data_IF_940832668078
#
_entry.id   IF_940832668078
#
_cell.length_a   1.000
_cell.length_b   1.000
_cell.length_c   1.000
_cell.angle_alpha   90.00
_cell.angle_beta   90.00
_cell.angle_gamma   90.00
#
_symmetry.space_group_name_H-M   'P 1'
#
loop_
_entity.id
_entity.type
_entity.pdbx_description
1 polymer ?
#
# COMPACT_ATOMS: atom_id res chain seq x y z
N UNK A 1 30.87 -1.65 59.85
CA UNK A 1 30.15 -2.92 59.66
C UNK A 1 28.69 -1.90 58.71
N UNK A 2 28.92 -1.44 57.59
CA UNK A 2 27.72 -1.23 57.53
C UNK A 2 26.39 -2.08 56.26
N UNK A 3 25.44 -1.90 56.90
CA UNK A 3 24.47 -3.15 56.16
C UNK A 3 23.70 -2.68 54.99
N UNK A 4 23.57 -3.33 53.79
CA UNK A 4 23.05 -3.45 52.74
C UNK A 4 22.05 -3.52 52.58
N UNK A 5 20.78 -2.65 52.19
CA UNK A 5 19.64 -3.10 52.30
C UNK A 5 19.19 -3.05 50.41
N UNK A 6 18.85 -4.58 49.88
CA UNK A 6 18.28 -5.07 48.61
C UNK A 6 16.72 -5.03 48.54
N UNK A 7 16.43 -3.82 47.87
CA UNK A 7 14.97 -3.55 47.36
C UNK A 7 14.81 -4.35 46.43
N UNK A 8 14.28 -5.54 46.02
CA UNK A 8 13.39 -6.13 45.36
C UNK A 8 12.20 -5.57 44.96
N UNK A 9 12.54 -4.74 43.79
CA UNK A 9 11.09 -4.90 43.03
C UNK A 9 10.13 -5.87 42.05
N UNK A 10 9.05 -6.37 42.97
CA UNK A 10 8.52 -7.26 42.77
C UNK A 10 7.23 -7.23 41.27
N UNK A 11 7.38 -7.39 40.13
CA UNK A 11 6.36 -6.98 39.21
C UNK A 11 5.26 -7.81 39.37
N UNK A 12 4.17 -7.53 39.16
CA UNK A 12 3.05 -8.53 39.28
C UNK A 12 2.29 -8.22 37.45
N UNK A 13 2.22 -9.35 36.76
CA UNK A 13 1.67 -9.51 34.99
C UNK A 13 0.16 -9.04 35.76
N UNK A 14 -0.89 -8.27 34.86
CA UNK A 14 -2.23 -7.97 35.06
C UNK A 14 -2.69 -8.48 33.51
N UNK A 15 -2.91 -9.74 33.64
CA UNK A 15 -3.69 -10.67 31.93
C UNK A 15 -4.76 -9.94 32.43
N UNK A 16 -5.10 -9.14 31.54
CA UNK A 16 -6.58 -8.99 31.54
C UNK A 16 -6.94 -9.48 29.94
N UNK A 17 -8.01 -11.21 29.68
CA UNK A 17 -8.33 -11.80 28.42
C UNK A 17 -9.26 -10.44 28.00
N UNK A 18 -9.22 -10.08 26.61
CA UNK A 18 -9.99 -9.52 25.73
C UNK A 18 -10.46 -11.02 24.96
N UNK A 19 -11.71 -10.87 25.21
CA UNK A 19 -12.67 -12.14 24.16
C UNK A 19 -13.49 -11.25 23.22
N UNK A 20 -12.71 -11.65 22.00
CA UNK A 20 -12.95 -10.97 20.56
C UNK A 20 -14.91 -11.61 20.46
N UNK A 21 -15.70 -10.71 20.23
CA UNK A 21 -17.23 -11.47 20.13
C UNK A 21 -16.87 -10.75 18.44
N UNK A 22 -17.26 -11.70 17.58
CA UNK A 22 -17.10 -11.09 16.23
C UNK A 22 -18.84 -11.15 16.16
N UNK A 23 -19.37 -10.10 15.07
CA UNK A 23 -20.19 -10.06 14.23
C UNK A 23 -20.21 -10.28 12.89
N UNK A 24 -21.30 -11.55 12.81
CA UNK A 24 -21.68 -12.05 11.07
C UNK A 24 -22.59 -11.23 10.86
N UNK A 25 -22.44 -10.63 9.96
CA UNK A 25 -23.45 -10.42 8.36
C UNK A 25 -23.74 -10.93 7.23
N UNK A 26 -23.60 -11.86 7.23
CA UNK A 26 -23.70 -12.42 5.76
C UNK A 26 -25.70 -12.46 5.25
N UNK A 27 -26.33 -11.66 4.67
CA UNK A 27 -27.43 -12.35 4.09
C UNK A 27 -27.82 -13.54 3.53
N UNK A 28 -28.08 -14.21 3.91
CA UNK A 28 -28.37 -15.68 2.92
C UNK A 28 -29.03 -15.63 1.76
N UNK A 29 -28.98 -15.25 1.17
CA UNK A 29 -29.66 -15.11 -0.80
C UNK A 29 -29.97 -16.64 -1.25
N UNK A 30 -31.07 -17.06 -0.86
CA UNK A 30 -31.91 -18.78 -1.26
C UNK A 30 -32.26 -17.42 -2.54
N UNK A 31 -31.82 -18.36 -3.64
CA UNK A 31 -32.22 -18.61 -4.85
C UNK A 31 -32.74 -19.74 -5.20
N UNK A 32 -34.03 -20.18 -5.80
CA UNK A 32 -34.43 -20.93 -6.12
C UNK A 32 -34.25 -21.51 -7.68
N UNK A 33 -34.18 -22.73 -7.97
CA UNK A 33 -33.88 -22.76 -9.40
C UNK A 33 -35.41 -23.21 -9.83
N UNK A 34 -35.70 -22.67 -10.81
CA UNK A 34 -36.92 -22.88 -11.34
C UNK A 34 -36.77 -23.17 -12.87
N UNK A 35 -36.80 -24.54 -13.25
CA UNK A 35 -37.31 -25.71 -14.24
C UNK A 35 -38.32 -25.19 -14.73
N UNK A 36 -37.85 -24.85 -16.47
CA UNK A 36 -38.28 -24.08 -17.81
C UNK A 36 -39.14 -25.34 -17.65
N UNK A 37 -40.63 -24.99 -18.04
CA UNK A 37 -41.83 -25.90 -18.86
C UNK A 37 -42.19 -25.34 -20.52
N UNK A 38 -42.19 -26.80 -21.01
CA UNK A 38 -42.62 -26.87 -22.27
C UNK A 38 -43.93 -26.25 -22.97
N UNK A 39 -44.46 -25.42 -24.10
CA UNK A 39 -45.44 -25.13 -24.02
C UNK A 39 -46.86 -26.37 -25.05
N UNK A 40 -48.12 -26.31 -24.97
CA UNK A 40 -48.83 -26.34 -26.21
C UNK A 40 -49.65 -25.03 -26.36
N UNK A 41 -49.91 -25.37 -27.84
CA UNK A 41 -50.57 -24.80 -28.77
C UNK A 41 -51.60 -23.38 -29.27
N UNK A 42 -51.06 -22.75 -30.06
CA UNK A 42 -51.97 -21.64 -30.75
C UNK A 42 -53.22 -22.18 -31.24
N UNK A 43 -53.83 -21.37 -31.29
CA UNK A 43 -54.09 -19.84 -31.88
C UNK A 43 -55.71 -19.07 -31.88
N UNK A 44 -55.82 -18.33 -32.55
CA UNK A 44 -55.13 -16.93 -33.02
C UNK A 44 -55.88 -15.31 -32.18
N UNK A 45 -55.16 -14.27 -32.43
CA UNK A 45 -55.35 -12.80 -31.88
C UNK A 45 -54.56 -12.18 -32.65
N UNK A 46 -54.37 -11.38 -33.35
CA UNK A 46 -53.98 -9.92 -33.66
C UNK A 46 -53.39 -8.73 -32.54
N UNK A 47 -52.53 -9.17 -32.70
CA UNK A 47 -51.63 -7.83 -31.64
C UNK A 47 -50.74 -6.95 -32.69
N UNK A 48 -50.44 -5.72 -33.23
CA UNK A 48 -49.44 -5.57 -33.52
C UNK A 48 -47.97 -5.77 -32.82
N UNK A 49 -46.59 -5.84 -33.56
CA UNK A 49 -45.59 -5.79 -33.05
C UNK A 49 -44.56 -4.36 -32.34
N UNK A 50 -44.40 -4.56 -31.28
CA UNK A 50 -43.86 -3.22 -30.75
C UNK A 50 -43.04 -2.52 -31.82
N UNK A 51 -42.98 -1.13 -31.80
CA UNK A 51 -41.80 -0.44 -32.47
C UNK A 51 -40.50 -0.34 -32.20
N UNK A 52 -39.81 -0.55 -33.11
CA UNK A 52 -37.96 -0.70 -33.36
C UNK A 52 -37.48 0.20 -32.55
N UNK A 53 -36.69 -0.04 -31.08
CA UNK A 53 -35.90 0.88 -30.09
C UNK A 53 -35.15 1.88 -31.21
N UNK A 54 -35.15 2.02 -32.20
CA UNK A 54 -34.11 2.58 -32.89
C UNK A 54 -34.92 4.15 -33.20
N UNK A 55 -35.72 4.68 -32.29
CA UNK A 55 -35.77 6.31 -32.25
C UNK A 55 -35.14 6.64 -30.67
N UNK A 56 -34.42 6.97 -30.87
CA UNK A 56 -33.67 8.18 -29.55
C UNK A 56 -33.06 8.41 -28.52
N UNK A 57 -31.90 7.09 -28.95
CA UNK A 57 -30.78 7.72 -28.03
C UNK A 57 -29.38 7.64 -29.26
N UNK A 58 -28.79 8.92 -28.29
CA UNK A 58 -27.37 9.27 -29.38
C UNK A 58 -26.18 8.52 -28.81
N UNK A 59 -26.47 7.88 -27.81
CA UNK A 59 -24.83 7.06 -27.62
C UNK A 59 -24.43 5.84 -27.66
N UNK A 60 -24.95 5.56 -28.88
CA UNK A 60 -25.05 4.27 -29.80
C UNK A 60 -23.31 4.06 -30.78
N UNK A 61 -22.83 5.19 -31.00
CA UNK A 61 -22.35 5.67 -32.12
C UNK A 61 -20.49 5.00 -31.63
N UNK A 62 -20.48 4.40 -30.58
CA UNK A 62 -18.47 4.18 -30.40
C UNK A 62 -18.98 2.81 -30.58
N UNK A 63 -18.04 2.76 -31.83
CA UNK A 63 -17.45 1.18 -32.20
C UNK A 63 -16.75 0.59 -30.79
N UNK A 64 -17.54 -0.17 -30.30
CA UNK A 64 -16.57 -0.80 -28.94
C UNK A 64 -15.68 -2.08 -29.73
N UNK A 65 -15.55 -2.02 -30.70
CA UNK A 65 -14.93 -3.74 -32.00
C UNK A 65 -13.66 -3.09 -32.18
N UNK A 66 -12.94 -2.07 -32.08
CA UNK A 66 -11.49 -1.49 -32.55
C UNK A 66 -10.76 -0.45 -31.73
N UNK A 67 -9.38 -1.28 -31.06
CA UNK A 67 -8.48 -0.19 -30.23
C UNK A 67 -7.46 0.24 -31.74
N UNK A 68 -7.77 1.59 -31.89
CA UNK A 68 -6.91 2.27 -32.40
C UNK A 68 -7.39 3.85 -31.77
N UNK A 69 -6.39 4.56 -31.36
CA UNK A 69 -6.78 5.96 -30.55
C UNK A 69 -6.56 6.70 -32.02
N UNK A 70 -7.63 7.62 -31.51
CA UNK A 70 -7.60 8.68 -33.02
C UNK A 70 -7.20 9.57 -32.50
N UNK A 71 -5.87 10.06 -32.27
CA UNK A 71 -5.19 11.44 -31.93
C UNK A 71 -6.17 12.76 -32.52
N UNK A 72 -6.95 13.10 -31.63
CA UNK A 72 -7.25 14.53 -31.59
C UNK A 72 -8.40 14.90 -30.26
N UNK A 73 -8.06 14.74 -29.15
CA UNK A 73 -8.65 15.49 -28.25
C UNK A 73 -7.29 15.37 -26.53
N UNK A 74 -7.16 16.99 -26.25
CA UNK A 74 -6.71 17.04 -24.77
C UNK A 74 -7.65 16.84 -23.62
N UNK A 75 -7.90 15.61 -23.22
CA UNK A 75 -8.67 15.56 -21.68
C UNK A 75 -8.93 13.99 -22.07
N UNK A 76 -8.27 12.82 -21.47
CA UNK A 76 -8.81 11.46 -21.33
C UNK A 76 -7.99 11.52 -20.35
N UNK A 77 -8.35 12.21 -19.26
CA UNK A 77 -8.12 11.71 -17.71
C UNK A 77 -9.53 10.59 -17.32
N UNK A 78 -8.99 9.74 -17.22
CA UNK A 78 -10.32 8.44 -17.15
C UNK A 78 -10.39 8.87 -15.72
N UNK A 79 -11.77 9.23 -15.72
CA UNK A 79 -13.20 9.70 -14.82
C UNK A 79 -12.95 8.11 -13.72
N UNK A 80 -12.57 7.53 -12.86
CA UNK A 80 -12.74 6.82 -12.52
C UNK A 80 -13.73 6.86 -10.92
N UNK A 81 -14.80 6.86 -11.06
CA UNK A 81 -15.97 6.95 -9.80
C UNK A 81 -15.10 6.93 -8.20
N UNK A 82 -15.11 8.35 -7.89
CA UNK A 82 -14.49 8.90 -6.39
C UNK A 82 -15.11 8.42 -5.83
N UNK A 83 -15.85 7.08 -5.49
CA UNK A 83 -16.22 6.40 -4.19
C UNK A 83 -15.66 5.23 -3.29
N UNK A 84 -14.65 4.82 -3.95
CA UNK A 84 -14.14 3.69 -3.26
C UNK A 84 -12.79 3.62 -3.58
N UNK A 85 -11.88 4.68 -3.05
CA UNK A 85 -10.85 5.31 -2.67
C UNK A 85 -10.28 3.89 -1.96
N UNK A 86 -9.32 3.19 -2.14
CA UNK A 86 -8.64 2.28 -1.87
C UNK A 86 -7.43 2.76 -0.69
N UNK A 87 -6.85 2.29 0.43
CA UNK A 87 -5.93 2.95 1.20
C UNK A 87 -4.43 3.22 0.04
N UNK A 88 -4.40 2.25 -0.79
CA UNK A 88 -3.54 2.22 -1.83
C UNK A 88 -3.54 3.09 -3.11
N UNK A 89 -4.86 3.75 -3.57
CA UNK A 89 -5.20 4.71 -4.59
C UNK A 89 -4.96 6.07 -3.72
N UNK A 90 -5.04 6.18 -2.43
CA UNK A 90 -4.85 7.49 -1.30
C UNK A 90 -3.02 7.37 -1.87
N UNK A 91 -2.42 6.52 -1.51
CA UNK A 91 -0.80 6.61 -1.45
C UNK A 91 -0.36 6.82 -2.88
N UNK A 92 -0.95 6.42 -3.69
CA UNK A 92 -0.09 6.87 -5.08
C UNK A 92 -0.72 8.46 -5.37
N UNK A 93 -1.72 8.52 -5.41
CA UNK A 93 -2.06 10.05 -5.37
C UNK A 93 -0.61 10.99 -4.92
N UNK A 94 -0.66 10.44 -3.66
CA UNK A 94 0.43 11.18 -2.40
C UNK A 94 1.79 11.00 -2.76
N UNK A 95 2.45 10.22 -3.94
CA UNK A 95 3.47 10.05 -4.60
C UNK A 95 3.78 10.60 -5.97
N UNK A 96 2.34 11.01 -6.42
CA UNK A 96 2.64 11.93 -7.45
C UNK A 96 2.37 13.62 -7.36
N UNK A 97 1.83 13.86 -5.95
CA UNK A 97 1.35 15.24 -5.34
C UNK A 97 2.36 15.93 -4.44
N UNK A 98 3.22 15.02 -3.63
CA UNK A 98 4.69 15.66 -2.41
C UNK A 98 5.56 15.55 -3.34
N UNK A 99 6.24 16.37 -2.95
CA UNK A 99 8.01 16.65 -2.85
C UNK A 99 8.62 15.68 -2.06
N UNK A 100 10.05 15.81 -2.10
CA UNK A 100 10.85 15.38 -0.93
C UNK A 100 10.51 15.54 0.32
N UNK A 101 10.46 17.20 0.68
CA UNK A 101 10.10 17.95 2.02
C UNK A 101 8.60 17.59 2.63
N UNK A 102 7.94 17.34 1.62
CA UNK A 102 6.50 16.88 1.55
C UNK A 102 5.90 15.78 2.65
N UNK A 103 7.36 14.99 1.97
CA UNK A 103 7.05 13.37 1.80
C UNK A 103 8.49 12.94 3.45
N UNK A 104 8.72 13.34 3.59
CA UNK A 104 10.09 13.73 5.40
C UNK A 104 8.55 14.07 6.00
N UNK A 105 7.88 14.95 5.81
CA UNK A 105 7.19 15.81 7.24
C UNK A 105 5.89 14.36 7.10
N UNK A 106 5.26 14.11 6.10
CA UNK A 106 4.53 13.30 6.52
C UNK A 106 4.55 11.59 7.28
N UNK A 107 6.72 11.42 6.35
CA UNK A 107 6.64 10.18 7.14
C UNK A 107 6.84 10.49 8.38
N UNK A 108 6.94 11.56 9.47
CA UNK A 108 7.41 11.55 10.71
C UNK A 108 5.82 11.31 11.46
N UNK A 109 5.00 11.75 10.90
CA UNK A 109 4.11 11.25 11.64
C UNK A 109 3.59 10.25 11.31
N UNK A 110 3.98 9.49 10.20
CA UNK A 110 3.76 8.03 9.75
C UNK A 110 4.17 6.89 10.84
N UNK A 111 5.81 7.65 11.57
CA UNK A 111 6.70 6.70 12.09
C UNK A 111 6.48 7.16 13.39
N UNK A 112 5.67 7.95 13.78
CA UNK A 112 5.10 8.28 15.22
C UNK A 112 3.85 7.21 15.57
N UNK A 113 2.72 6.89 14.43
CA UNK A 113 1.91 6.46 14.00
C UNK A 113 2.01 5.01 13.51
N UNK A 114 3.51 4.29 13.63
CA UNK A 114 3.92 3.19 13.63
C UNK A 114 3.18 2.68 12.18
N UNK A 115 2.99 3.47 11.03
CA UNK A 115 2.43 3.47 9.77
C UNK A 115 3.79 2.64 8.37
N UNK A 116 4.23 1.99 9.32
CA UNK A 116 5.25 1.44 8.52
C UNK A 116 5.41 0.89 6.86
N UNK A 117 3.71 -0.35 7.10
CA UNK A 117 3.77 -0.20 5.43
C UNK A 117 3.38 0.80 4.76
N UNK A 118 2.50 1.87 5.61
CA UNK A 118 2.42 2.74 4.26
C UNK A 118 3.64 3.92 4.16
N UNK A 119 4.76 3.80 4.48
CA UNK A 119 5.45 4.72 4.63
C UNK A 119 6.82 3.73 3.35
N UNK A 120 6.85 2.70 3.42
CA UNK A 120 7.46 1.70 3.05
C UNK A 120 6.96 1.76 1.07
N UNK A 121 5.43 1.62 0.93
CA UNK A 121 4.71 1.64 -0.11
C UNK A 121 4.78 2.76 -0.48
N UNK A 122 4.62 4.45 0.20
CA UNK A 122 4.73 5.64 -0.29
C UNK A 122 6.01 5.96 -1.15
N UNK A 123 7.55 5.55 -0.41
CA UNK A 123 8.78 5.49 -0.73
C UNK A 123 8.98 5.07 -1.81
N UNK A 124 8.38 3.60 -2.20
CA UNK A 124 8.63 3.11 -3.48
C UNK A 124 7.89 3.33 -4.67
N UNK A 125 6.58 3.62 -4.54
CA UNK A 125 5.91 4.34 -5.04
C UNK A 125 6.44 5.92 -5.96
N UNK A 126 7.30 7.01 -4.71
CA UNK A 126 7.79 8.24 -5.01
C UNK A 126 8.82 8.29 -5.76
N UNK A 127 9.65 6.96 -5.57
CA UNK A 127 11.40 7.07 -5.84
C UNK A 127 10.88 6.21 -7.89
N UNK A 128 9.66 5.92 -7.57
CA UNK A 128 9.59 5.76 -8.99
C UNK A 128 8.73 6.40 -9.80
N UNK A 129 8.37 7.78 -9.31
CA UNK A 129 7.82 8.78 -9.79
C UNK A 129 8.66 10.11 -10.19
N UNK A 130 8.30 10.99 -11.32
CA UNK A 130 8.89 12.49 -11.70
C UNK A 130 9.02 13.40 -10.15
N UNK A 131 9.92 13.97 -10.39
CA UNK A 131 9.46 15.43 -9.60
C UNK A 131 8.84 16.27 -10.52
N UNK A 132 8.43 17.68 -9.74
CA UNK A 132 8.06 18.85 -10.85
C UNK A 132 8.83 19.43 -12.08
N UNK A 133 9.90 18.83 -12.29
CA UNK A 133 10.66 19.04 -12.85
C UNK A 133 10.87 17.88 -14.23
N UNK A 134 10.30 17.08 -14.11
CA UNK A 134 10.09 15.78 -14.90
C UNK A 134 11.43 15.06 -15.06
N UNK A 135 12.13 15.16 -13.22
CA UNK A 135 13.44 14.40 -13.25
C UNK A 135 13.24 13.36 -12.39
N UNK A 136 13.89 12.02 -11.89
CA UNK A 136 13.73 10.72 -11.28
C UNK A 136 13.73 11.52 -9.78
N UNK A 137 12.81 11.20 -9.09
CA UNK A 137 12.92 11.80 -7.28
C UNK A 137 13.98 11.30 -7.17
N UNK A 138 15.19 11.97 -6.28
CA UNK A 138 16.01 11.30 -5.61
C UNK A 138 16.11 11.79 -3.83
N UNK A 139 16.01 10.23 -3.38
CA UNK A 139 15.58 10.28 -1.68
C UNK A 139 17.00 11.11 -1.32
N UNK A 140 17.10 11.87 -0.28
CA UNK A 140 17.83 11.93 0.80
C UNK A 140 18.19 11.19 1.50
N UNK A 141 19.19 11.01 2.71
CA UNK A 141 19.44 10.24 3.43
C UNK A 141 18.98 9.84 4.44
N UNK A 142 18.47 10.96 5.11
CA UNK A 142 17.00 10.93 6.11
C UNK A 142 16.09 10.07 6.02
N UNK A 143 15.48 10.41 4.57
CA UNK A 143 14.70 9.73 3.64
C UNK A 143 14.62 8.40 3.88
N UNK A 144 15.84 8.00 3.31
CA UNK A 144 15.98 6.78 2.84
C UNK A 144 16.25 5.28 4.39
N UNK A 145 16.37 6.40 5.43
CA UNK A 145 16.99 6.17 6.87
C UNK A 145 15.67 5.54 7.23
N UNK A 146 14.47 6.22 6.60
CA UNK A 146 13.13 6.45 7.23
C UNK A 146 12.69 4.92 6.40
N UNK A 147 12.90 4.69 5.38
CA UNK A 147 12.48 3.30 4.47
C UNK A 147 12.87 2.16 4.97
N UNK A 148 14.47 1.93 5.55
CA UNK A 148 15.28 1.05 6.05
C UNK A 148 14.53 0.31 7.47
N UNK A 149 14.29 2.03 8.29
CA UNK A 149 13.52 1.98 9.61
C UNK A 149 12.05 1.26 9.73
N UNK A 150 11.52 1.44 8.34
CA UNK A 150 9.96 1.05 7.96
C UNK A 150 10.44 -0.74 7.34
N UNK A 151 11.42 -1.05 7.06
CA UNK A 151 11.50 -2.49 6.82
C UNK A 151 11.85 -3.50 7.97
N UNK A 152 13.08 -2.30 8.55
CA UNK A 152 12.84 -3.26 9.91
C UNK A 152 11.82 -3.50 10.80
N UNK A 153 11.45 -2.55 10.94
CA UNK A 153 9.51 -2.70 11.99
C UNK A 153 9.18 -3.51 11.42
N UNK A 154 9.04 -4.02 9.62
CA UNK A 154 8.20 -4.81 9.02
C UNK A 154 8.62 -6.52 8.84
N UNK A 155 9.90 -6.37 10.06
CA UNK A 155 10.88 -7.56 10.29
C UNK A 155 11.70 -8.48 9.07
N UNK A 156 12.71 -7.19 8.38
CA UNK A 156 13.10 -7.56 7.36
C UNK A 156 14.48 -7.57 7.81
N UNK A 157 15.41 -8.74 7.40
CA UNK A 157 16.35 -9.36 8.16
C UNK A 157 17.76 -8.67 7.87
N UNK A 158 18.62 -8.92 8.64
CA UNK A 158 20.05 -7.94 8.46
C UNK A 158 20.63 -8.24 7.14
N UNK A 159 20.30 -9.32 6.03
CA UNK A 159 20.86 -9.35 4.82
C UNK A 159 20.00 -8.19 3.87
N UNK A 160 18.99 -8.25 3.86
CA UNK A 160 18.37 -7.51 3.30
C UNK A 160 17.83 -6.32 3.46
N UNK A 161 18.74 -5.71 4.45
CA UNK A 161 18.73 -4.19 4.88
C UNK A 161 19.95 -3.79 4.93
N UNK A 162 21.39 -4.52 4.33
CA UNK A 162 22.42 -4.59 3.77
C UNK A 162 22.18 -4.23 2.57
N UNK A 163 21.36 -4.91 1.57
CA UNK A 163 21.03 -4.80 0.05
C UNK A 163 20.54 -3.53 0.58
N UNK A 164 19.42 -3.18 0.97
CA UNK A 164 18.97 -1.74 0.65
C UNK A 164 20.01 -0.68 0.94
N UNK A 165 20.64 -0.91 2.05
CA UNK A 165 21.89 -0.15 2.63
C UNK A 165 23.07 0.41 1.12
N UNK A 166 23.52 -0.79 0.44
CA UNK A 166 24.27 -1.16 -0.77
C UNK A 166 23.42 -0.26 -1.85
N UNK A 167 22.26 -0.37 -2.20
CA UNK A 167 21.39 0.27 -3.21
C UNK A 167 21.23 1.84 -2.27
N UNK A 168 21.94 2.21 -1.57
CA UNK A 168 21.93 3.91 -1.58
C UNK A 168 22.94 4.46 -2.45
N UNK A 169 23.97 3.87 -2.98
CA UNK A 169 24.66 4.20 -3.95
C UNK A 169 24.30 4.32 -5.52
N UNK A 170 23.37 3.41 -5.91
CA UNK A 170 22.92 3.65 -6.60
C UNK A 170 21.74 4.73 -7.05
N UNK A 171 21.42 5.41 -5.57
CA UNK A 171 20.32 6.80 -5.78
C UNK A 171 21.92 8.13 -5.41
N UNK A 172 23.01 7.56 -5.64
CA UNK A 172 24.28 8.95 -5.49
C UNK A 172 24.22 9.73 -4.35
N UNK A 173 23.55 8.39 -3.03
CA UNK A 173 23.05 8.84 -1.17
C UNK A 173 24.72 7.71 -0.64
N UNK A 174 25.25 8.46 0.19
CA UNK A 174 26.31 7.85 1.13
C UNK A 174 25.86 7.26 2.16
N UNK A 175 25.48 6.14 2.73
CA UNK A 175 25.13 5.84 4.10
C UNK A 175 25.62 6.37 5.36
N UNK A 176 24.89 6.61 5.96
CA UNK A 176 25.52 7.10 7.38
C UNK A 176 25.53 6.13 9.01
N UNK A 177 25.84 6.75 10.15
CA UNK A 177 26.02 5.76 10.96
C UNK A 177 24.01 5.32 11.23
N UNK A 178 22.92 6.03 11.20
CA UNK A 178 22.21 5.69 11.35
C UNK A 178 21.46 4.47 10.63
N UNK A 179 21.94 4.26 9.04
CA UNK A 179 21.72 3.43 8.33
C UNK A 179 22.31 2.11 8.96
N UNK A 180 23.73 2.18 9.18
CA UNK A 180 24.13 0.92 9.70
C UNK A 180 23.40 0.21 10.94
N UNK A 181 23.42 1.45 11.99
CA UNK A 181 22.57 1.45 13.31
C UNK A 181 21.65 0.46 13.45
N UNK A 182 20.49 0.32 12.12
CA UNK A 182 18.72 -0.05 11.77
C UNK A 182 20.06 -1.39 11.35
N UNK A 183 20.55 -1.75 10.71
CA UNK A 183 21.45 -3.37 10.25
C UNK A 183 21.82 -3.92 11.21
N UNK A 184 22.62 -3.39 12.59
CA UNK A 184 23.21 -3.69 13.69
C UNK A 184 21.90 -4.13 14.78
N UNK A 185 20.67 -3.21 14.48
CA UNK A 185 19.69 -4.02 15.57
C UNK A 185 18.88 -4.82 14.97
N UNK A 186 18.76 -5.23 13.92
CA UNK A 186 18.08 -6.46 12.86
C UNK A 186 19.57 -7.98 13.47
N UNK A 187 20.96 -7.66 13.29
CA UNK A 187 21.47 -8.61 13.80
C UNK A 187 21.63 -8.92 15.32
N UNK A 188 21.61 -7.71 16.01
CA UNK A 188 21.12 -8.22 17.45
C UNK A 188 20.00 -8.27 17.82
N UNK A 189 18.88 -8.42 17.24
CA UNK A 189 17.43 -9.16 17.11
C UNK A 189 17.72 -10.59 16.60
N UNK A 190 18.26 -10.81 15.47
CA UNK A 190 18.82 -12.13 15.13
C UNK A 190 19.74 -12.96 15.95
N UNK A 191 20.59 -12.39 16.95
CA UNK A 191 21.35 -13.09 17.64
C UNK A 191 22.87 -13.11 16.93
N UNK A 192 22.75 -12.93 15.75
CA UNK A 192 23.69 -12.52 14.83
C UNK A 192 25.23 -11.76 15.32
N UNK A 193 25.73 -12.03 16.24
CA UNK A 193 26.59 -11.25 17.09
C UNK A 193 28.16 -11.19 16.31
N UNK A 194 28.61 -12.63 15.63
CA UNK A 194 30.05 -12.11 15.26
C UNK A 194 29.72 -11.58 13.89
N UNK A 195 28.67 -11.87 13.01
CA UNK A 195 28.63 -10.67 11.86
C UNK A 195 28.05 -9.43 12.67
N UNK A 196 27.59 -8.94 13.56
CA UNK A 196 27.58 -7.51 14.11
C UNK A 196 29.17 -7.20 13.87
N UNK A 197 29.79 -7.88 14.59
CA UNK A 197 31.37 -7.13 15.27
C UNK A 197 32.55 -7.14 13.64
N UNK A 198 32.16 -7.94 12.48
CA UNK A 198 32.82 -7.85 11.27
C UNK A 198 32.19 -6.55 10.49
N UNK A 199 30.69 -6.23 11.20
CA UNK A 199 30.14 -4.83 10.39
C UNK A 199 30.74 -3.53 11.06
N UNK A 200 31.70 -3.72 12.03
CA UNK A 200 31.66 -2.37 13.03
C UNK A 200 33.32 -2.51 12.44
N UNK A 201 33.59 -3.36 12.03
CA UNK A 201 35.19 -3.17 12.12
C UNK A 201 35.76 -2.99 10.34
N UNK A 202 34.30 -2.88 9.87
CA UNK A 202 34.24 -1.91 8.11
C UNK A 202 34.60 -1.06 8.12
#
# INVERSE_FOLDING_TARGET
>A
MASMAILTRKWRPLSKALTPKFITTSTFLSQEPQLAEEPPSRPPSTAPLPPNPATGSPLYHENWRNPIPNLSSPSAASLIPLGFSHPSSRIEALSQTLDGEGIVNLFTDWMTSQKWSDVKQLFELWIRSLDGNGKPNKPDVNLYNHYLRANLMMGASAGELLDLVAQMEDYAIAPNTASFNLVLKAMYQAKEGEAAEKLIDR
#
